data_IF_356423214245
#
_entry.id   IF_356423214245
#
_cell.length_a   1.000
_cell.length_b   1.000
_cell.length_c   1.000
_cell.angle_alpha   90.00
_cell.angle_beta   90.00
_cell.angle_gamma   90.00
#
_symmetry.space_group_name_H-M   'P 1'
#
loop_
_entity.id
_entity.type
_entity.pdbx_description
1 polymer ?
#
# COMPACT_ATOMS: atom_id res chain seq x y z
N UNK A 1 -4.69 -5.86 6.45
CA UNK A 1 -5.49 -6.67 5.69
C UNK A 1 -5.97 -5.94 4.35
N UNK A 2 -6.20 -6.85 3.13
CA UNK A 2 -7.12 -6.31 2.07
C UNK A 2 -7.78 -7.72 2.21
N UNK A 3 -8.84 -7.19 1.24
CA UNK A 3 -9.64 -8.35 0.46
C UNK A 3 -9.49 -8.23 -0.89
N UNK A 4 -9.18 -9.18 -1.62
CA UNK A 4 -9.17 -9.33 -3.13
C UNK A 4 -10.46 -9.60 -3.93
N UNK A 5 -10.32 -8.64 -4.73
CA UNK A 5 -11.23 -8.42 -5.98
C UNK A 5 -10.87 -8.97 -7.00
N UNK A 6 -11.48 -10.06 -7.77
CA UNK A 6 -10.97 -10.38 -9.47
C UNK A 6 -12.06 -9.84 -10.16
N UNK A 7 -11.64 -9.37 -11.25
CA UNK A 7 -13.09 -8.89 -12.17
C UNK A 7 -11.78 -9.29 -13.46
N UNK A 8 -12.76 -10.86 -14.28
CA UNK A 8 -12.00 -10.85 -15.10
C UNK A 8 -10.18 -11.51 -15.17
N UNK A 9 -9.22 -11.04 -15.37
CA UNK A 9 -8.33 -11.07 -15.38
C UNK A 9 -7.70 -9.84 -14.60
N UNK A 10 -8.36 -8.80 -13.48
CA UNK A 10 -7.51 -8.09 -13.05
C UNK A 10 -8.00 -8.16 -11.57
N UNK A 11 -7.08 -8.08 -11.30
CA UNK A 11 -7.02 -8.84 -9.55
C UNK A 11 -6.84 -7.08 -8.58
N UNK A 12 -7.82 -6.49 -7.27
CA UNK A 12 -7.36 -5.67 -7.18
C UNK A 12 -7.57 -5.91 -5.29
N UNK A 13 -6.23 -4.89 -4.62
CA UNK A 13 -6.75 -5.34 -3.16
C UNK A 13 -7.83 -3.97 -2.90
N UNK A 14 -8.72 -4.57 -2.02
CA UNK A 14 -9.24 -3.73 -1.42
C UNK A 14 -9.20 -3.22 0.06
N UNK A 15 -8.49 -2.09 0.41
CA UNK A 15 -8.40 -1.36 1.78
C UNK A 15 -9.60 -0.74 2.08
N UNK A 16 -10.39 -0.82 2.58
CA UNK A 16 -11.59 -0.17 3.12
C UNK A 16 -12.59 0.68 1.64
N UNK A 17 -11.91 1.47 1.64
CA UNK A 17 -12.61 2.62 0.49
C UNK A 17 -11.80 2.38 -0.30
N UNK A 18 -10.38 2.04 -0.90
CA UNK A 18 -9.65 2.25 -1.61
C UNK A 18 -9.47 0.96 -2.20
N UNK A 19 -9.43 1.28 -3.86
CA UNK A 19 -9.01 -0.27 -3.87
C UNK A 19 -7.78 0.12 -5.02
N UNK A 20 -7.27 -1.01 -5.21
CA UNK A 20 -5.73 -0.79 -5.14
C UNK A 20 -5.20 -2.08 -6.40
N UNK A 21 -4.90 -1.30 -7.79
CA UNK A 21 -4.73 -2.50 -8.71
C UNK A 21 -3.30 -3.60 -9.00
N UNK A 22 -3.22 -4.57 -8.96
CA UNK A 22 -2.33 -5.80 -9.05
C UNK A 22 -1.82 -5.37 -10.34
N UNK A 23 -0.17 -5.17 -10.41
CA UNK A 23 0.06 -5.77 -11.56
C UNK A 23 -0.42 -7.01 -11.84
N UNK A 24 -0.61 -7.31 -13.47
CA UNK A 24 -1.07 -8.36 -14.43
C UNK A 24 0.06 -9.54 -13.38
N UNK A 25 1.19 -9.62 -13.74
CA UNK A 25 2.25 -11.19 -13.09
C UNK A 25 1.37 -11.30 -11.20
N UNK A 26 1.34 -10.58 -10.44
CA UNK A 26 1.21 -10.49 -9.18
C UNK A 26 -0.35 -10.74 -8.69
N UNK A 27 -1.25 -10.34 -9.57
CA UNK A 27 -2.65 -10.41 -9.94
C UNK A 27 -3.02 -12.01 -9.67
N UNK A 28 -2.27 -12.67 -11.04
CA UNK A 28 -2.40 -14.32 -11.48
C UNK A 28 -2.13 -15.12 -10.39
N UNK A 29 -0.96 -14.41 -9.44
CA UNK A 29 -1.15 -15.74 -8.61
C UNK A 29 -1.97 -15.83 -7.18
N UNK A 30 -2.53 -14.51 -7.17
CA UNK A 30 -3.52 -14.49 -6.08
C UNK A 30 -4.95 -15.48 -6.83
N UNK A 31 -5.35 -15.18 -8.13
CA UNK A 31 -6.41 -16.09 -9.09
C UNK A 31 -5.84 -17.41 -9.68
N UNK A 32 -4.69 -18.16 -9.28
CA UNK A 32 -4.26 -19.17 -9.21
C UNK A 32 -4.10 -19.99 -8.07
N UNK A 33 -4.22 -19.11 -6.74
CA UNK A 33 -4.38 -20.11 -5.67
C UNK A 33 -5.78 -19.47 -5.10
N UNK A 34 -6.49 -18.89 -5.70
CA UNK A 34 -8.21 -19.00 -5.13
C UNK A 34 -8.67 -18.02 -4.34
N UNK A 35 -7.57 -17.07 -4.48
CA UNK A 35 -7.88 -15.80 -3.33
C UNK A 35 -8.94 -14.92 -3.76
N UNK A 36 -10.14 -15.11 -4.64
CA UNK A 36 -11.07 -14.35 -4.57
C UNK A 36 -12.06 -14.28 -3.53
N UNK A 37 -11.88 -12.95 -3.05
CA UNK A 37 -13.28 -12.67 -2.02
C UNK A 37 -12.36 -12.91 -0.97
N UNK A 38 -11.15 -13.61 -0.45
CA UNK A 38 -10.49 -13.66 0.89
C UNK A 38 -9.72 -12.51 0.79
N UNK A 39 -9.52 -12.61 2.53
CA UNK A 39 -8.88 -11.42 3.09
C UNK A 39 -6.99 -12.15 3.13
N UNK A 40 -6.41 -10.91 2.56
CA UNK A 40 -4.74 -11.19 2.62
C UNK A 40 -3.91 -10.01 3.14
N UNK A 41 -2.57 -10.59 3.59
CA UNK A 41 -1.69 -9.47 4.19
C UNK A 41 -1.26 -8.77 3.34
N UNK A 42 -1.56 -7.27 3.03
CA UNK A 42 -0.61 -6.21 1.99
C UNK A 42 0.79 -5.94 2.97
N UNK A 43 1.69 -6.45 2.59
CA UNK A 43 2.81 -5.43 2.83
C UNK A 43 4.04 -4.90 1.60
N UNK A 44 4.29 -3.58 1.96
CA UNK A 44 4.90 -2.18 1.37
C UNK A 44 6.13 -1.52 2.39
N UNK A 45 7.20 -1.54 1.31
CA UNK A 45 8.39 -0.91 2.43
C UNK A 45 8.19 0.24 2.18
N UNK A 46 8.67 1.24 3.00
CA UNK A 46 8.27 2.86 2.98
C UNK A 46 9.31 3.26 2.11
N UNK A 47 10.50 2.79 1.45
CA UNK A 47 10.36 3.25 0.29
C UNK A 47 9.99 3.30 -1.09
N UNK A 48 8.51 2.73 -0.82
CA UNK A 48 7.74 2.46 -1.83
C UNK A 48 6.27 3.16 -2.04
N UNK A 49 6.34 3.94 -0.65
CA UNK A 49 5.52 4.86 -0.16
C UNK A 49 5.69 6.03 -0.51
N UNK A 50 5.12 7.14 -1.37
CA UNK A 50 5.50 8.60 -1.40
C UNK A 50 3.79 9.67 -1.04
N UNK A 51 4.57 10.93 -0.94
CA UNK A 51 3.65 12.05 -0.70
C UNK A 51 3.07 12.66 -2.18
N UNK A 52 4.35 12.13 -2.93
CA UNK A 52 4.03 12.83 -4.04
C UNK A 52 3.05 11.80 -4.95
N UNK A 53 1.97 11.95 -4.79
CA UNK A 53 0.60 10.92 -5.25
C UNK A 53 0.38 10.95 -6.58
N UNK A 54 1.40 11.93 -7.47
CA UNK A 54 0.78 11.69 -8.70
C UNK A 54 1.85 10.87 -9.38
N UNK A 55 2.72 10.65 -8.57
CA UNK A 55 4.16 9.12 -9.21
C UNK A 55 3.32 8.05 -9.33
N UNK A 56 2.12 8.05 -9.17
CA UNK A 56 1.21 6.36 -8.83
C UNK A 56 0.00 6.81 -8.94
N UNK A 57 -0.81 7.54 -9.95
CA UNK A 57 -1.42 8.10 -10.13
C UNK A 57 -2.61 6.30 -10.04
N UNK A 58 -4.18 6.39 -9.50
CA UNK A 58 -4.69 5.07 -9.50
C UNK A 58 -4.41 4.08 -8.36
N UNK A 59 -3.09 4.64 -7.83
CA UNK A 59 -2.59 3.81 -6.43
C UNK A 59 -2.50 4.50 -5.29
N UNK A 60 -3.53 5.30 -4.71
CA UNK A 60 -3.12 6.71 -3.82
C UNK A 60 -4.25 6.07 -2.58
N UNK A 61 -3.78 5.96 -1.55
CA UNK A 61 -4.78 6.40 -0.30
C UNK A 61 -4.28 7.72 0.26
N UNK A 62 -5.52 8.36 0.86
CA UNK A 62 -5.43 9.65 1.72
C UNK A 62 -5.32 9.24 3.47
N UNK A 63 -4.24 9.95 4.12
CA UNK A 63 -4.23 9.89 5.39
C UNK A 63 -3.92 10.94 5.69
N UNK A 64 -4.14 11.12 7.72
CA UNK A 64 -3.71 11.96 8.59
C UNK A 64 -2.65 11.63 8.62
N UNK A 65 -1.05 12.63 8.61
CA UNK A 65 0.07 12.07 9.25
C UNK A 65 -0.26 12.05 10.75
N UNK A 66 0.55 11.17 11.26
CA UNK A 66 0.29 11.13 12.89
C UNK A 66 1.55 11.61 13.47
N UNK A 67 2.72 10.85 12.37
CA UNK A 67 4.51 11.68 13.42
C UNK A 67 5.22 11.58 12.03
N UNK A 68 6.21 12.90 11.81
CA UNK A 68 6.75 13.19 11.56
C UNK A 68 8.44 12.89 11.66
N UNK A 69 9.46 12.30 11.13
CA UNK A 69 10.60 11.76 12.13
C UNK A 69 11.37 11.64 10.82
N UNK A 70 12.74 12.93 11.25
CA UNK A 70 13.93 12.96 10.20
C UNK A 70 14.62 11.96 10.78
N UNK A 71 15.62 11.38 10.31
CA UNK A 71 16.58 10.65 10.72
C UNK A 71 17.81 10.27 9.75
N UNK A 72 18.73 11.32 9.99
CA UNK A 72 19.75 11.80 9.00
C UNK A 72 19.33 12.52 8.08
N UNK A 73 19.65 11.90 6.50
CA UNK A 73 19.03 12.84 5.53
C UNK A 73 17.30 12.40 5.07
N UNK A 74 17.15 11.39 6.28
CA UNK A 74 15.55 11.01 5.31
C UNK A 74 14.67 11.27 6.08
N UNK A 75 13.35 11.52 6.29
CA UNK A 75 12.25 11.41 6.73
C UNK A 75 11.37 10.03 6.51
N UNK A 76 10.83 10.31 7.81
CA UNK A 76 9.64 9.32 7.79
C UNK A 76 7.98 9.37 8.10
N UNK A 77 7.63 9.26 7.49
CA UNK A 77 5.69 9.80 7.81
C UNK A 77 5.09 8.47 8.05
N UNK A 78 4.57 8.69 9.55
CA UNK A 78 3.80 7.66 9.62
C UNK A 78 2.32 7.67 9.77
N UNK A 79 1.36 7.07 9.45
CA UNK A 79 -0.03 7.25 9.14
C UNK A 79 -0.40 6.16 9.49
N UNK A 80 -1.99 6.11 9.66
CA UNK A 80 -2.97 5.11 9.67
C UNK A 80 -4.35 4.76 8.28
N UNK A 81 -3.92 3.79 7.39
CA UNK A 81 -5.32 3.92 6.67
C UNK A 81 -6.21 2.60 7.18
N UNK A 82 -7.06 2.95 7.35
CA UNK A 82 -8.44 2.03 7.86
C UNK A 82 -8.04 1.11 8.37
N UNK A 83 -7.27 1.62 9.68
CA UNK A 83 -6.59 0.56 10.65
C UNK A 83 -5.26 0.21 10.75
N UNK A 84 -4.69 0.65 9.53
CA UNK A 84 -3.45 0.02 9.23
C UNK A 84 -2.62 0.87 9.41
N UNK A 85 -1.52 0.21 10.24
CA UNK A 85 0.06 1.37 10.36
C UNK A 85 0.56 1.31 8.81
N UNK A 86 0.90 2.60 8.09
CA UNK A 86 1.73 2.60 7.24
C UNK A 86 3.05 3.96 7.39
N UNK A 87 3.65 3.42 6.54
CA UNK A 87 5.15 4.15 7.20
C UNK A 87 5.59 4.93 5.39
N UNK A 88 6.15 6.16 5.00
CA UNK A 88 6.21 6.27 4.25
C UNK A 88 7.91 7.09 3.70
N UNK A 89 8.74 6.77 3.40
CA UNK A 89 10.14 7.53 2.91
C UNK A 89 9.95 8.48 2.13
N UNK A 90 10.43 9.65 1.99
CA UNK A 90 9.73 10.92 1.95
C UNK A 90 11.24 12.01 1.03
N UNK A 91 10.86 12.24 0.37
CA UNK A 91 11.90 13.60 0.57
C UNK A 91 12.45 14.32 1.39
N UNK A 92 13.49 14.34 1.94
CA UNK A 92 14.13 15.66 3.49
C UNK A 92 13.03 17.11 2.73
N UNK A 93 13.16 17.47 1.49
CA UNK A 93 12.36 18.69 1.51
C UNK A 93 11.09 19.05 1.22
N UNK A 94 10.24 17.55 1.55
CA UNK A 94 8.86 17.47 1.93
C UNK A 94 8.36 19.11 2.99
N UNK A 95 7.26 19.31 2.33
CA UNK A 95 6.36 20.36 3.57
C UNK A 95 5.47 19.35 4.35
N UNK A 96 5.43 18.03 3.50
CA UNK A 96 4.36 17.75 4.83
C UNK A 96 4.85 17.25 5.84
N UNK A 97 3.91 17.58 7.21
CA UNK A 97 3.75 17.90 8.34
C UNK A 97 2.93 17.05 9.14
N UNK A 98 3.16 16.75 10.19
CA UNK A 98 2.18 16.11 11.64
C UNK A 98 0.96 16.80 11.30
N UNK A 99 -0.65 16.11 11.06
CA UNK A 99 -1.33 16.83 11.45
C UNK A 99 -2.01 16.86 10.04
N UNK A 100 -1.65 16.93 8.85
CA UNK A 100 -1.19 17.33 7.37
C UNK A 100 -2.39 16.05 7.10
N UNK A 101 -3.61 16.45 6.15
CA UNK A 101 -4.03 15.32 5.26
C UNK A 101 -3.32 14.78 3.84
N UNK A 102 -2.69 14.15 3.65
CA UNK A 102 -1.87 13.80 2.61
C UNK A 102 -2.37 13.17 1.98
N UNK A 103 -2.33 12.81 0.52
CA UNK A 103 -2.80 11.91 -0.48
C UNK A 103 -1.24 10.81 -0.85
N UNK A 104 -1.31 9.61 -0.65
CA UNK A 104 0.07 8.94 -0.78
C UNK A 104 0.29 8.19 -1.68
N UNK A 105 0.86 8.12 -2.78
CA UNK A 105 1.00 7.15 -3.71
C UNK A 105 1.78 5.65 -3.34
N UNK A 106 1.38 4.80 -4.45
CA UNK A 106 1.81 3.13 -3.36
C UNK A 106 2.32 2.58 -4.74
N UNK A 107 3.54 2.59 -4.95
CA UNK A 107 4.07 1.94 -5.89
C UNK A 107 3.84 0.08 -5.91
N UNK A 108 2.72 0.04 -6.46
CA UNK A 108 1.77 -1.94 -6.14
C UNK A 108 3.13 -2.56 -7.34
N UNK A 109 3.86 -2.31 -8.15
CA UNK A 109 4.85 -3.36 -8.74
C UNK A 109 5.64 -3.85 -7.68
N UNK A 110 5.69 -2.97 -5.97
CA UNK A 110 6.89 -3.60 -5.31
C UNK A 110 6.25 -4.33 -4.16
N UNK A 111 4.59 -4.58 -3.89
CA UNK A 111 4.27 -4.81 -3.18
C UNK A 111 4.16 -6.16 -2.77
N UNK A 112 4.21 -6.78 -1.13
CA UNK A 112 3.98 -8.17 -1.19
C UNK A 112 2.97 -8.78 -0.42
N UNK A 113 1.84 -9.51 -0.97
CA UNK A 113 0.80 -10.24 -0.54
C UNK A 113 1.37 -11.81 0.03
N UNK A 114 0.73 -11.76 1.60
CA UNK A 114 0.96 -12.98 2.46
C UNK A 114 -0.43 -13.38 2.79
N UNK A 115 -0.58 -14.83 2.89
CA UNK A 115 -2.06 -15.42 3.35
C UNK A 115 -2.05 -14.97 4.72
N UNK A 116 -3.32 -14.65 4.96
CA UNK A 116 -3.66 -14.32 6.37
C UNK A 116 -3.33 -15.79 7.40
N UNK A 117 -3.82 -16.62 7.15
CA UNK A 117 -3.94 -17.85 8.24
C UNK A 117 -2.18 -18.39 7.98
N UNK A 118 -1.80 -19.04 7.14
CA UNK A 118 -0.47 -19.63 7.01
C UNK A 118 0.64 -18.23 7.13
N UNK A 119 0.51 -17.33 6.79
CA UNK A 119 1.73 -15.79 7.14
C UNK A 119 2.94 -16.55 5.44
N UNK A 120 2.45 -17.66 4.71
CA UNK A 120 3.25 -17.28 3.79
C UNK A 120 2.75 -16.56 2.18
N UNK A 121 3.80 -16.54 2.04
CA UNK A 121 3.88 -15.58 0.78
C UNK A 121 3.41 -16.29 -0.34
N UNK A 122 2.75 -15.13 -1.06
CA UNK A 122 1.92 -15.37 -2.31
C UNK A 122 2.38 -15.10 -3.53
N UNK A 123 2.45 -13.45 -3.52
CA UNK A 123 3.78 -12.83 -4.32
C UNK A 123 4.77 -11.63 -3.82
N UNK A 124 5.43 -11.50 -4.22
CA UNK A 124 6.52 -10.55 -3.92
C UNK A 124 6.71 -9.64 -4.99
#
# INVERSE_FOLDING_TARGET
DATVKVTGNDVDLVVGKYTLRLPAEKGKALIDGGYNGKTVVMGIRPENVTDEADKFPGSTVEATINVYELLGAEVFLYFDVQGFNMTARVNPHTTSRTGDRVKFGLDMSKVHVFDKETELTITN
#
